data_IF_644093579375
#
_entry.id   IF_644093579375
#
_cell.length_a   1.000
_cell.length_b   1.000
_cell.length_c   1.000
_cell.angle_alpha   90.00
_cell.angle_beta   90.00
_cell.angle_gamma   90.00
#
_symmetry.space_group_name_H-M   'P 1'
#
loop_
_entity.id
_entity.type
_entity.pdbx_description
1 polymer ?
#
# COMPACT_ATOMS: atom_id res chain seq x y z
N UNK A 1 -21.04 -8.66 -14.52
CA UNK A 1 -20.25 -9.89 -15.22
C UNK A 1 -19.63 -10.74 -13.86
N UNK A 2 -20.05 -11.63 -13.73
CA UNK A 2 -19.89 -12.97 -12.71
C UNK A 2 -18.49 -13.40 -12.73
N UNK A 3 -17.48 -13.72 -12.13
CA UNK A 3 -16.24 -14.09 -12.19
C UNK A 3 -16.03 -15.17 -12.77
N UNK A 4 -17.11 -16.30 -13.02
CA UNK A 4 -16.95 -17.54 -13.78
C UNK A 4 -16.81 -17.14 -15.50
N UNK A 5 -17.28 -16.40 -15.61
CA UNK A 5 -17.36 -15.68 -17.19
C UNK A 5 -15.87 -15.32 -18.09
N UNK A 6 -14.95 -14.73 -17.18
CA UNK A 6 -13.70 -14.30 -17.84
C UNK A 6 -13.04 -15.54 -17.83
N UNK A 7 -13.19 -16.56 -16.41
CA UNK A 7 -12.37 -17.61 -16.44
C UNK A 7 -12.16 -18.93 -17.85
N UNK A 8 -13.79 -18.98 -17.98
CA UNK A 8 -13.95 -19.54 -19.03
C UNK A 8 -13.62 -19.24 -20.39
N UNK A 9 -14.18 -17.83 -20.75
CA UNK A 9 -13.25 -17.23 -21.83
C UNK A 9 -11.63 -17.74 -21.94
N UNK A 10 -11.10 -17.48 -20.79
CA UNK A 10 -9.51 -17.27 -20.67
C UNK A 10 -9.41 -19.02 -21.15
N UNK A 11 -9.97 -19.73 -20.44
CA UNK A 11 -9.62 -21.50 -20.87
C UNK A 11 -10.28 -21.41 -22.23
N UNK A 12 -10.66 -21.03 -23.29
CA UNK A 12 -11.69 -21.22 -24.59
C UNK A 12 -10.52 -20.63 -25.35
N UNK A 13 -9.87 -19.79 -25.02
CA UNK A 13 -8.54 -19.11 -25.86
C UNK A 13 -7.33 -20.46 -25.86
N UNK A 14 -7.21 -20.32 -27.34
CA UNK A 14 -5.88 -20.80 -27.90
C UNK A 14 -3.86 -21.16 -27.10
N UNK A 15 -3.68 -22.01 -26.57
CA UNK A 15 -2.91 -22.03 -25.96
C UNK A 15 -1.34 -20.44 -26.44
N UNK A 16 -1.27 -20.54 -27.06
CA UNK A 16 -0.69 -18.66 -27.56
C UNK A 16 -1.25 -17.81 -27.30
N UNK A 17 -2.31 -17.94 -27.18
CA UNK A 17 -3.06 -16.43 -26.80
C UNK A 17 -3.03 -16.36 -25.38
N UNK A 18 -3.06 -17.49 -24.59
CA UNK A 18 -3.23 -17.59 -23.23
C UNK A 18 -1.70 -17.17 -22.46
N UNK A 19 -0.66 -17.55 -23.17
CA UNK A 19 0.76 -17.43 -22.66
C UNK A 19 1.06 -16.02 -23.13
N UNK A 20 0.35 -15.06 -24.19
CA UNK A 20 0.94 -13.88 -24.30
C UNK A 20 -0.13 -12.98 -23.00
N UNK A 21 -1.35 -13.73 -22.97
CA UNK A 21 -2.05 -12.85 -22.08
C UNK A 21 -1.23 -12.95 -20.65
N UNK A 22 -0.70 -14.52 -20.14
CA UNK A 22 -0.14 -14.28 -19.23
C UNK A 22 1.50 -13.22 -19.05
N UNK A 23 2.01 -13.24 -20.07
CA UNK A 23 3.22 -12.26 -20.22
C UNK A 23 2.85 -11.01 -20.00
N UNK A 24 1.69 -10.18 -20.43
CA UNK A 24 1.06 -8.85 -20.88
C UNK A 24 0.94 -9.14 -19.02
N UNK A 25 0.01 -9.25 -19.12
CA UNK A 25 -0.47 -9.49 -17.00
C UNK A 25 1.02 -9.11 -16.51
N UNK A 26 1.84 -10.57 -16.66
CA UNK A 26 3.35 -10.29 -15.66
C UNK A 26 3.70 -8.33 -15.60
N UNK A 27 3.93 -8.73 -17.11
CA UNK A 27 4.83 -6.90 -17.29
C UNK A 27 3.88 -5.77 -16.70
N UNK A 28 2.87 -6.03 -16.46
CA UNK A 28 1.98 -4.95 -16.13
C UNK A 28 1.69 -4.93 -14.66
N UNK A 29 2.09 -5.86 -13.78
CA UNK A 29 2.08 -6.52 -12.52
C UNK A 29 3.51 -5.84 -12.19
N UNK A 30 4.35 -6.08 -12.63
CA UNK A 30 5.99 -5.47 -12.72
C UNK A 30 5.97 -4.34 -12.68
N UNK A 31 5.69 -3.32 -13.71
CA UNK A 31 5.21 -2.09 -14.06
C UNK A 31 5.02 -1.87 -12.25
N UNK A 32 3.19 -1.89 -12.29
CA UNK A 32 2.77 -1.44 -10.57
C UNK A 32 3.40 -1.26 -9.54
N UNK A 33 4.23 -2.58 -9.28
CA UNK A 33 5.25 -2.84 -8.05
C UNK A 33 6.50 -2.01 -8.27
N UNK A 34 6.93 -1.55 -9.40
CA UNK A 34 8.11 -0.76 -9.52
C UNK A 34 7.58 0.91 -9.41
N UNK A 35 6.06 0.99 -9.50
CA UNK A 35 5.21 2.57 -9.68
C UNK A 35 5.68 2.82 -7.50
N UNK A 36 5.43 2.01 -7.41
CA UNK A 36 5.10 1.77 -5.60
C UNK A 36 6.86 1.85 -5.06
N UNK A 37 7.83 1.42 -5.86
CA UNK A 37 8.69 0.83 -5.10
C UNK A 37 9.74 2.23 -5.26
N UNK A 38 9.15 3.23 -5.70
CA UNK A 38 10.60 4.67 -5.84
C UNK A 38 9.60 5.62 -5.05
N UNK A 39 8.76 5.45 -4.01
CA UNK A 39 8.60 5.79 -3.27
C UNK A 39 9.83 5.94 -1.54
N UNK A 40 10.36 7.04 -1.85
CA UNK A 40 11.39 6.62 -0.77
C UNK A 40 10.62 6.66 0.32
N UNK A 41 11.26 5.67 1.25
CA UNK A 41 10.67 5.20 2.82
C UNK A 41 11.46 6.31 3.35
N UNK A 42 10.20 7.43 3.28
CA UNK A 42 10.73 8.54 4.55
C UNK A 42 10.72 7.59 6.10
N UNK A 43 12.31 7.71 6.47
CA UNK A 43 12.41 7.13 7.45
C UNK A 43 10.92 7.94 8.42
N UNK A 44 10.51 7.46 9.03
CA UNK A 44 9.52 7.81 9.89
C UNK A 44 10.03 8.16 10.82
N UNK A 45 10.17 9.23 11.61
CA UNK A 45 10.90 9.74 12.93
C UNK A 45 9.83 8.87 13.63
N UNK A 46 10.59 8.03 14.20
CA UNK A 46 10.39 7.55 15.70
C UNK A 46 10.12 8.31 16.44
N UNK A 47 9.27 9.25 16.69
CA UNK A 47 9.07 10.21 17.80
C UNK A 47 8.96 8.84 19.07
N UNK A 48 9.88 8.57 19.68
CA UNK A 48 10.07 7.84 21.19
C UNK A 48 9.40 9.19 21.77
N UNK A 49 7.89 8.54 22.42
CA UNK A 49 7.30 9.49 23.17
C UNK A 49 8.07 9.65 24.44
N UNK A 50 8.69 10.36 25.39
CA UNK A 50 9.41 9.55 26.86
C UNK A 50 7.76 9.76 27.63
N UNK A 51 8.12 9.30 29.07
CA UNK A 51 7.15 9.84 30.19
C UNK A 51 7.39 11.13 30.57
N UNK A 52 8.55 11.91 30.39
CA UNK A 52 8.75 13.08 30.39
C UNK A 52 7.45 14.17 29.54
N UNK A 53 7.96 14.00 28.45
CA UNK A 53 6.80 14.50 27.47
C UNK A 53 5.13 14.60 27.28
N UNK A 54 4.79 12.80 28.20
CA UNK A 54 3.25 12.90 28.69
C UNK A 54 3.44 13.76 29.50
N UNK A 55 4.18 14.23 30.75
CA UNK A 55 4.27 14.72 32.29
C UNK A 55 3.68 16.16 31.66
N UNK A 56 5.02 17.16 30.63
CA UNK A 56 5.24 18.01 29.88
C UNK A 56 3.96 18.70 28.96
N UNK A 57 3.06 17.63 28.56
CA UNK A 57 1.85 17.83 27.82
C UNK A 57 0.62 18.13 28.69
N UNK A 58 0.64 17.17 29.75
CA UNK A 58 -0.56 17.38 30.41
C UNK A 58 -0.28 18.69 30.87
N UNK A 59 0.25 19.05 31.63
CA UNK A 59 0.87 20.34 32.07
C UNK A 59 0.85 21.74 31.41
N UNK A 60 0.80 21.38 29.93
CA UNK A 60 0.91 22.37 29.45
C UNK A 60 -0.95 22.57 28.44
N UNK A 61 -1.64 21.32 28.66
CA UNK A 61 -2.45 21.63 27.76
C UNK A 61 -4.10 20.92 28.93
N UNK A 62 -3.69 20.44 29.89
CA UNK A 62 -4.67 20.26 30.93
C UNK A 62 -4.60 21.38 32.21
N UNK A 63 -3.81 21.32 32.31
CA UNK A 63 -3.29 21.95 34.05
C UNK A 63 -2.91 23.56 33.46
N UNK A 64 -2.57 23.97 32.50
CA UNK A 64 -2.23 25.68 32.44
C UNK A 64 -4.15 25.61 31.81
N UNK A 65 -4.78 26.09 32.67
CA UNK A 65 -5.97 26.61 32.97
C UNK A 65 -5.50 28.02 32.16
N UNK A 66 -6.53 28.40 30.91
CA UNK A 66 -6.36 29.98 30.41
C UNK A 66 -6.56 30.60 31.83
N UNK A 67 -6.04 31.75 32.16
CA UNK A 67 -5.67 32.77 33.49
C UNK A 67 -6.91 33.49 32.65
#
# INVERSE_FOLDING_TARGET
MTANTVYDIFLALPEMERQRHIELVNEYKRKEDNKYAIIPKKKKKEFSYTRQDAIDYLLKNVFCTKK
#
